data_IF_140496372628
#
_entry.id   IF_140496372628
#
_cell.length_a   1.000
_cell.length_b   1.000
_cell.length_c   1.000
_cell.angle_alpha   90.00
_cell.angle_beta   90.00
_cell.angle_gamma   90.00
#
_symmetry.space_group_name_H-M   'P 1'
#
loop_
_entity.id
_entity.type
_entity.pdbx_description
1 polymer ?
#
# COMPACT_ATOMS: atom_id res chain seq x y z
N UNK A 1 -4.89 10.03 22.57
CA UNK A 1 -3.95 10.96 22.37
C UNK A 1 -4.16 11.07 21.14
N UNK A 2 -4.71 12.52 20.65
CA UNK A 2 -4.81 13.24 19.29
C UNK A 2 -3.77 12.92 18.00
N UNK A 3 -4.03 12.28 16.99
CA UNK A 3 -3.45 12.19 15.88
C UNK A 3 -2.88 13.55 14.85
N UNK A 4 -1.70 14.91 15.05
CA UNK A 4 -2.02 15.59 14.16
C UNK A 4 -2.09 15.33 13.29
N UNK A 5 -3.51 15.18 12.71
CA UNK A 5 -4.17 15.08 11.12
C UNK A 5 -3.11 16.73 10.40
N UNK A 6 -2.68 17.14 9.55
CA UNK A 6 -1.99 17.92 9.41
C UNK A 6 -3.67 19.02 9.00
N UNK A 7 -3.54 20.26 9.46
CA UNK A 7 -4.87 21.01 9.02
C UNK A 7 -5.02 21.34 7.37
N UNK A 8 -6.23 20.91 7.13
CA UNK A 8 -6.60 21.18 5.62
C UNK A 8 -6.01 22.20 4.78
N UNK A 9 -6.18 23.59 6.15
CA UNK A 9 -5.66 24.64 5.36
C UNK A 9 -4.02 24.69 5.24
N UNK A 10 -3.27 24.43 5.73
CA UNK A 10 -1.93 23.94 5.14
C UNK A 10 -1.53 23.02 4.60
N UNK A 11 -2.33 22.27 4.09
CA UNK A 11 -1.97 21.17 2.74
C UNK A 11 -2.53 22.61 2.09
N UNK A 12 -3.69 23.15 1.44
CA UNK A 12 -4.20 23.88 0.74
C UNK A 12 -3.42 24.89 0.61
N UNK A 13 -2.69 25.28 1.77
CA UNK A 13 -1.56 26.57 1.72
C UNK A 13 -0.07 26.27 1.07
N UNK A 14 0.28 25.02 1.37
CA UNK A 14 1.86 24.73 0.57
C UNK A 14 1.13 24.18 -0.85
N UNK A 15 -0.26 23.49 -1.17
CA UNK A 15 -0.17 23.58 -2.66
C UNK A 15 -0.43 24.93 -3.46
N UNK A 16 -0.81 25.44 -2.84
CA UNK A 16 -0.26 27.53 -3.65
C UNK A 16 0.73 28.03 -3.33
N UNK A 17 1.49 28.00 -2.18
CA UNK A 17 2.97 28.51 -2.22
C UNK A 17 3.79 27.43 -3.10
N UNK A 18 4.01 26.40 -3.64
CA UNK A 18 4.73 25.90 -4.54
C UNK A 18 4.06 25.68 -5.91
N UNK A 19 3.08 26.47 -6.75
CA UNK A 19 2.65 25.89 -7.94
C UNK A 19 2.85 24.63 -7.99
N UNK A 20 2.27 23.50 -6.97
CA UNK A 20 2.05 22.42 -7.20
C UNK A 20 0.82 21.62 -8.41
N UNK A 21 1.22 21.65 -10.05
CA UNK A 21 0.82 21.70 -10.78
C UNK A 21 -0.15 20.54 -10.95
N UNK A 22 0.28 19.32 -10.38
CA UNK A 22 -0.57 18.19 -10.78
C UNK A 22 -0.87 17.11 -9.68
N UNK A 23 -1.20 17.51 -8.27
CA UNK A 23 -2.00 16.92 -7.54
C UNK A 23 -1.06 15.72 -6.84
N UNK A 24 0.30 15.98 -6.63
CA UNK A 24 1.88 15.60 -5.48
C UNK A 24 2.34 16.32 -4.74
N UNK A 25 2.40 16.33 -3.54
CA UNK A 25 2.88 16.98 -2.80
C UNK A 25 3.59 16.12 -1.86
N UNK A 26 4.85 16.63 -0.72
CA UNK A 26 4.74 16.64 0.49
C UNK A 26 4.93 16.92 1.72
N UNK A 27 4.60 16.57 2.60
CA UNK A 27 4.60 16.90 4.19
C UNK A 27 5.72 16.68 5.31
N UNK A 28 6.62 18.04 5.65
CA UNK A 28 7.29 17.39 6.80
C UNK A 28 7.28 17.88 7.74
N UNK A 29 7.58 16.48 8.92
CA UNK A 29 7.76 16.05 10.58
C UNK A 29 8.56 16.32 11.00
N UNK A 30 8.71 17.45 10.67
CA UNK A 30 10.65 17.91 11.75
C UNK A 30 10.82 16.98 12.72
N UNK A 31 9.97 17.23 13.77
CA UNK A 31 10.67 16.49 15.35
C UNK A 31 10.59 15.11 15.13
N UNK A 32 9.60 14.37 13.69
CA UNK A 32 10.09 13.24 13.79
C UNK A 32 11.04 12.25 12.93
N UNK A 33 11.26 13.58 12.05
CA UNK A 33 12.39 13.44 10.83
C UNK A 33 11.65 12.19 10.50
N UNK A 34 10.15 12.57 9.90
CA UNK A 34 9.60 11.43 8.77
C UNK A 34 8.91 12.49 7.96
N UNK A 35 8.89 12.36 6.49
CA UNK A 35 8.05 12.96 5.60
C UNK A 35 7.56 12.16 4.97
N UNK A 36 6.19 12.82 4.92
CA UNK A 36 4.95 12.22 4.09
C UNK A 36 5.07 12.59 2.47
N UNK A 37 4.93 11.92 1.48
CA UNK A 37 4.84 12.32 0.15
C UNK A 37 3.81 11.28 -0.13
N UNK A 38 2.67 12.21 -0.84
CA UNK A 38 1.63 11.60 -1.71
C UNK A 38 2.21 11.54 -3.12
N UNK A 39 1.94 11.03 -3.73
CA UNK A 39 1.77 10.96 -4.79
C UNK A 39 0.58 10.99 -5.89
N UNK A 40 0.28 11.67 -6.94
CA UNK A 40 -0.76 11.88 -8.55
C UNK A 40 -0.09 10.26 -8.66
N UNK A 41 -0.95 8.80 -8.48
CA UNK A 41 -0.29 8.17 -9.35
C UNK A 41 -0.74 7.49 -10.69
N UNK A 42 -2.22 8.14 -10.62
CA UNK A 42 -2.91 8.28 -11.90
C UNK A 42 -2.32 9.10 -12.97
N UNK A 43 -0.96 9.68 -12.81
CA UNK A 43 -0.66 10.28 -13.85
C UNK A 43 0.21 9.15 -14.37
N UNK A 44 0.46 7.97 -13.49
CA UNK A 44 1.47 6.66 -14.57
C UNK A 44 0.83 5.51 -14.78
N UNK A 45 -0.72 6.18 -15.62
CA UNK A 45 -1.69 5.13 -16.06
C UNK A 45 -2.25 5.21 -16.88
N UNK A 46 -1.58 5.86 -18.14
CA UNK A 46 -1.97 6.56 -19.28
C UNK A 46 -0.49 7.48 -19.84
N UNK A 47 -0.05 7.27 -20.91
CA UNK A 47 0.66 8.03 -21.79
C UNK A 47 0.40 9.67 -21.90
N UNK A 48 -0.66 9.45 -22.25
CA UNK A 48 -1.27 10.63 -22.23
C UNK A 48 -0.51 12.06 -21.32
N UNK A 49 -0.35 11.67 -19.92
CA UNK A 49 0.23 12.40 -18.87
C UNK A 49 1.80 12.23 -18.42
N UNK A 50 2.77 12.19 -19.54
CA UNK A 50 4.15 11.40 -19.31
C UNK A 50 4.90 12.78 -19.28
N UNK A 51 4.66 13.92 -19.71
CA UNK A 51 5.39 15.16 -19.37
C UNK A 51 4.87 14.99 -17.86
N UNK A 52 3.61 15.44 -17.46
CA UNK A 52 3.35 15.71 -16.06
C UNK A 52 4.37 14.70 -15.08
N UNK A 53 4.20 13.32 -15.59
CA UNK A 53 4.85 12.06 -14.84
C UNK A 53 6.04 12.28 -14.18
N UNK A 54 7.18 12.41 -16.03
CA UNK A 54 8.14 12.76 -15.86
C UNK A 54 8.96 14.41 -14.77
N UNK A 55 7.98 15.18 -14.51
CA UNK A 55 8.05 16.36 -13.62
C UNK A 55 7.88 16.01 -12.40
N UNK A 56 6.42 14.79 -12.09
CA UNK A 56 6.57 13.98 -10.57
C UNK A 56 8.03 13.51 -10.31
N UNK A 57 7.89 12.65 -11.49
CA UNK A 57 9.79 11.50 -10.97
C UNK A 57 10.79 12.22 -10.44
N UNK A 58 11.10 13.37 -11.28
CA UNK A 58 12.24 14.29 -11.03
C UNK A 58 12.19 14.95 -9.62
N UNK A 59 11.01 15.85 -9.50
CA UNK A 59 10.14 16.16 -7.93
C UNK A 59 10.59 14.61 -7.18
N UNK A 60 10.21 13.58 -7.40
CA UNK A 60 10.04 12.34 -6.36
C UNK A 60 11.64 12.40 -5.81
N UNK A 61 12.45 12.26 -6.75
CA UNK A 61 13.69 11.38 -6.65
C UNK A 61 14.27 12.78 -5.84
N UNK A 62 14.57 14.34 -6.17
CA UNK A 62 14.40 15.21 -5.40
C UNK A 62 14.61 15.04 -4.38
N UNK A 63 13.18 15.00 -3.99
CA UNK A 63 12.98 14.74 -2.36
C UNK A 63 13.12 13.80 -1.87
N UNK A 64 13.32 12.64 -2.36
CA UNK A 64 13.96 11.33 -1.47
C UNK A 64 15.84 11.12 -1.47
N UNK A 65 16.04 12.03 -2.45
CA UNK A 65 17.66 12.41 -1.80
C UNK A 65 17.92 13.09 -0.92
N UNK A 66 16.69 14.42 -0.66
CA UNK A 66 16.99 15.32 0.46
C UNK A 66 16.62 14.55 1.62
N UNK A 67 15.68 13.88 1.75
CA UNK A 67 15.50 13.13 2.68
C UNK A 67 16.19 12.31 3.38
N UNK A 68 17.04 11.57 2.14
CA UNK A 68 18.37 10.35 2.95
C UNK A 68 19.38 11.51 3.16
N UNK A 69 19.60 12.51 2.75
CA UNK A 69 20.90 13.51 3.07
C UNK A 69 20.35 14.31 4.68
N UNK A 70 19.37 14.38 5.10
CA UNK A 70 18.37 15.10 6.31
C UNK A 70 18.68 14.04 7.57
N UNK A 71 18.81 12.31 6.97
CA UNK A 71 18.25 11.48 7.61
C UNK A 71 16.88 11.67 8.37
N UNK A 72 15.85 11.92 6.82
CA UNK A 72 14.30 11.41 7.22
C UNK A 72 14.00 10.07 7.08
N UNK A 73 12.83 9.48 7.42
CA UNK A 73 12.36 8.35 7.19
C UNK A 73 11.13 9.14 6.17
N UNK A 74 10.74 8.34 5.44
CA UNK A 74 9.76 8.20 4.29
C UNK A 74 8.64 7.49 4.16
N UNK A 75 6.93 8.02 4.49
CA UNK A 75 6.13 7.54 3.65
C UNK A 75 5.78 8.05 2.77
N UNK A 76 5.40 6.50 1.10
CA UNK A 76 4.71 6.94 0.05
C UNK A 76 3.67 6.85 0.28
N UNK A 77 2.82 7.93 -0.21
CA UNK A 77 1.36 7.95 -0.40
C UNK A 77 0.30 7.52 -1.99
N UNK A 78 -0.06 6.98 -2.23
CA UNK A 78 -0.45 7.14 -3.75
C UNK A 78 -1.80 5.94 -3.58
N UNK A 79 -2.90 6.49 -4.60
CA UNK A 79 -3.94 5.83 -5.49
C UNK A 79 -3.68 4.54 -5.80
N UNK A 80 -2.94 4.34 -7.07
CA UNK A 80 -2.98 3.56 -8.21
C UNK A 80 -1.72 3.04 -7.96
N UNK A 81 -1.95 1.39 -6.74
CA UNK A 81 -0.54 0.57 -6.29
C UNK A 81 0.39 0.29 -7.41
N UNK A 82 1.90 0.26 -7.62
CA UNK A 82 2.57 -0.81 -8.73
C UNK A 82 1.95 -1.86 -9.04
N UNK A 83 2.43 -2.65 -10.38
CA UNK A 83 2.16 -3.97 -10.60
C UNK A 83 0.47 -4.21 -11.03
N UNK A 84 0.53 -5.81 -10.17
CA UNK A 84 -0.77 -6.02 -10.95
C UNK A 84 -2.33 -6.18 -9.84
N UNK A 85 -3.18 -6.02 -10.30
CA UNK A 85 -4.56 -6.01 -10.20
C UNK A 85 -4.83 -7.96 -10.05
N UNK A 86 -4.67 -7.84 -8.66
CA UNK A 86 -5.05 -9.55 -8.17
C UNK A 86 -6.59 -10.01 -8.41
N UNK A 87 -7.92 -8.77 -8.58
CA UNK A 87 -9.07 -9.31 -8.64
C UNK A 87 -9.10 -9.37 -10.08
N UNK A 88 -8.61 -8.66 -10.91
CA UNK A 88 -8.52 -8.97 -12.63
C UNK A 88 -7.90 -10.21 -13.17
N UNK A 89 -7.05 -10.74 -12.11
CA UNK A 89 -5.89 -11.85 -13.41
C UNK A 89 -7.26 -13.02 -12.80
N UNK A 90 -8.03 -13.26 -13.76
CA UNK A 90 -8.83 -14.51 -13.71
C UNK A 90 -8.77 -15.02 -15.05
N UNK A 91 -6.96 -15.11 -15.47
CA UNK A 91 -6.34 -16.06 -16.54
C UNK A 91 -5.07 -14.91 -16.76
N UNK A 92 -3.67 -16.07 -16.62
CA UNK A 92 -2.45 -15.59 -16.81
C UNK A 92 -2.56 -14.66 -17.92
N UNK A 93 -2.84 -14.45 -18.94
CA UNK A 93 -3.30 -13.77 -20.21
C UNK A 93 -4.45 -12.29 -20.15
N UNK A 94 -4.74 -12.34 -19.00
CA UNK A 94 -5.16 -11.45 -18.63
C UNK A 94 -5.02 -10.36 -17.32
N UNK A 95 -3.81 -10.48 -17.26
CA UNK A 95 -2.87 -9.62 -16.18
C UNK A 95 -2.95 -8.36 -16.52
N UNK A 96 -3.45 -7.14 -15.70
CA UNK A 96 -3.74 -6.06 -15.94
C UNK A 96 -2.31 -5.12 -14.87
N UNK A 97 -1.39 -4.98 -15.33
CA UNK A 97 -0.61 -4.23 -14.49
C UNK A 97 -0.98 -2.45 -15.15
N UNK A 98 -1.94 -1.76 -13.97
CA UNK A 98 -2.46 -0.21 -14.05
C UNK A 98 -1.14 0.55 -14.57
N UNK A 99 -0.18 0.37 -13.73
CA UNK A 99 0.80 1.45 -14.27
C UNK A 99 1.83 1.16 -15.46
N UNK A 100 1.57 2.44 -16.54
CA UNK A 100 2.73 1.97 -17.80
C UNK A 100 3.84 0.89 -17.47
N UNK A 101 4.35 -0.17 -18.12
CA UNK A 101 5.40 -0.44 -17.98
C UNK A 101 6.74 -0.10 -17.43
N UNK A 102 6.96 1.49 -18.13
CA UNK A 102 7.72 2.14 -17.56
C UNK A 102 8.02 3.09 -16.45
N UNK A 103 6.94 3.10 -15.65
CA UNK A 103 6.28 3.90 -14.71
C UNK A 103 6.60 2.82 -13.34
N UNK A 104 5.68 1.75 -13.85
CA UNK A 104 6.10 0.38 -12.63
C UNK A 104 7.36 0.34 -12.53
N UNK A 105 8.50 0.22 -13.16
CA UNK A 105 9.90 0.02 -13.51
C UNK A 105 10.41 1.19 -12.83
N UNK A 106 9.91 2.15 -12.81
CA UNK A 106 10.72 3.21 -12.21
C UNK A 106 10.18 3.51 -10.79
N UNK A 107 9.29 3.23 -10.60
CA UNK A 107 8.78 3.35 -9.35
C UNK A 107 9.61 1.98 -8.19
N UNK A 108 10.06 1.02 -8.90
CA UNK A 108 10.42 0.06 -8.13
C UNK A 108 11.90 0.30 -8.05
N UNK A 109 12.36 0.88 -9.30
CA UNK A 109 14.01 1.43 -8.72
C UNK A 109 14.14 2.43 -7.82
N UNK A 110 13.46 3.32 -7.27
CA UNK A 110 13.75 4.34 -6.43
C UNK A 110 12.97 3.95 -5.54
N UNK A 111 11.87 2.82 -5.16
CA UNK A 111 11.71 2.28 -3.72
C UNK A 111 13.15 1.10 -3.31
N UNK A 112 14.04 0.82 -4.05
CA UNK A 112 14.97 0.00 -4.16
C UNK A 112 16.04 0.80 -3.60
N UNK A 113 16.56 1.63 -4.56
CA UNK A 113 17.69 2.06 -3.82
C UNK A 113 17.45 3.51 -2.63
N UNK A 114 16.06 3.65 -2.22
CA UNK A 114 16.11 4.66 -0.93
C UNK A 114 14.99 3.62 0.18
N UNK A 115 15.34 1.87 -0.02
CA UNK A 115 14.78 1.18 0.90
C UNK A 115 14.86 1.60 2.20
N UNK A 116 16.50 1.87 2.42
CA UNK A 116 16.75 2.45 3.75
C UNK A 116 15.85 3.48 4.33
N UNK A 117 14.91 4.30 4.17
CA UNK A 117 14.80 5.31 4.44
C UNK A 117 13.38 5.26 3.91
N UNK A 118 12.58 4.58 3.19
CA UNK A 118 11.27 4.21 3.12
C UNK A 118 10.39 3.02 4.13
N UNK A 119 10.08 3.75 4.74
CA UNK A 119 9.37 2.84 5.88
C UNK A 119 8.50 2.58 6.02
N UNK A 120 7.11 3.24 4.42
CA UNK A 120 5.67 2.64 4.88
C UNK A 120 5.64 3.20 3.37
N UNK A 121 4.61 2.05 2.89
CA UNK A 121 3.96 2.52 1.46
C UNK A 121 2.43 2.06 1.11
N UNK A 122 1.41 3.01 1.23
CA UNK A 122 0.28 2.75 1.65
C UNK A 122 -0.78 3.39 0.52
N UNK A 123 -1.33 2.28 -0.65
CA UNK A 123 -2.15 2.65 -1.60
C UNK A 123 -3.50 1.95 -1.26
N UNK A 124 -4.09 2.22 -2.30
CA UNK A 124 -5.69 1.69 -2.74
C UNK A 124 -6.41 1.09 -3.86
N UNK A 125 -7.14 1.95 -4.71
CA UNK A 125 -7.27 1.34 -5.86
C UNK A 125 -8.45 0.43 -5.81
N UNK A 126 -7.77 -0.96 -5.38
CA UNK A 126 -8.35 -2.51 -5.76
C UNK A 126 -9.67 -2.75 -4.75
N UNK A 127 -9.78 -2.01 -3.85
CA UNK A 127 -10.99 -2.24 -3.28
C UNK A 127 -10.63 -3.55 -1.84
N UNK A 128 -9.40 -4.17 -2.25
CA UNK A 128 -8.98 -5.14 -1.57
C UNK A 128 -8.43 -5.36 -0.27
N UNK A 129 -8.09 -6.07 0.63
CA UNK A 129 -7.02 -6.07 1.40
C UNK A 129 -5.86 -6.84 0.75
N UNK A 130 -5.03 -6.26 0.67
CA UNK A 130 -3.39 -6.52 -0.24
C UNK A 130 -2.32 -6.11 0.68
N UNK A 131 -1.35 -6.70 0.35
CA UNK A 131 0.24 -6.18 0.37
C UNK A 131 1.15 -6.60 -0.29
N UNK A 132 1.97 -5.86 -0.81
CA UNK A 132 2.83 -6.70 -1.98
C UNK A 132 4.74 -5.97 -1.20
N UNK A 133 5.21 -7.13 -1.79
CA UNK A 133 6.89 -7.48 -1.06
C UNK A 133 7.64 -6.94 -2.49
N UNK A 134 8.69 -5.90 -2.11
CA UNK A 134 9.44 -5.08 -3.43
C UNK A 134 11.08 -6.37 -3.06
N UNK A 135 11.38 -6.34 -3.56
CA UNK A 135 12.76 -7.32 -3.38
C UNK A 135 14.26 -6.22 -4.15
N UNK A 136 15.26 -6.69 -3.38
CA UNK A 136 16.19 -6.27 -4.13
C UNK A 136 16.86 -6.90 -5.36
N UNK A 137 17.38 -5.98 -6.57
CA UNK A 137 17.95 -6.87 -7.73
C UNK A 137 19.41 -7.57 -7.69
N UNK A 138 19.86 -7.22 -6.47
CA UNK A 138 20.99 -7.93 -6.18
C UNK A 138 21.20 -9.83 -5.73
N UNK A 139 20.66 -9.41 -4.50
CA UNK A 139 20.71 -10.54 -3.68
C UNK A 139 19.10 -11.22 -3.39
N UNK A 140 18.12 -10.66 -4.08
CA UNK A 140 16.90 -10.87 -4.05
C UNK A 140 16.38 -11.10 -2.43
N UNK A 141 16.92 -10.23 -1.62
CA UNK A 141 16.10 -9.71 -0.22
C UNK A 141 14.62 -9.07 -0.33
N UNK A 142 13.98 -9.46 0.49
CA UNK A 142 13.21 -8.27 0.41
C UNK A 142 13.57 -7.14 1.27
N UNK A 143 12.82 -5.78 0.36
CA UNK A 143 13.68 -4.54 0.88
C UNK A 143 12.27 -3.28 1.31
N UNK A 144 11.18 -3.81 0.90
CA UNK A 144 10.31 -3.18 1.25
C UNK A 144 8.80 -3.52 1.21
N UNK A 145 7.85 -3.37 2.25
CA UNK A 145 6.63 -3.78 1.75
C UNK A 145 5.36 -2.54 1.32
N UNK A 146 4.54 -2.81 0.23
CA UNK A 146 3.51 -1.70 0.03
C UNK A 146 2.38 -2.54 0.90
N UNK A 147 1.53 -1.69 1.33
CA UNK A 147 0.06 -2.16 1.83
C UNK A 147 -0.90 -1.51 0.84
N UNK A 148 -2.06 -1.77 0.35
CA UNK A 148 -3.14 -1.50 -0.03
C UNK A 148 -4.23 -1.89 0.95
N UNK A 149 -4.75 -1.01 1.09
CA UNK A 149 -6.07 -0.92 2.13
C UNK A 149 -7.45 -1.12 1.18
N UNK A 150 -8.80 -1.97 1.78
CA UNK A 150 -9.86 -1.98 1.50
C UNK A 150 -10.24 -0.65 1.14
N UNK A 151 -11.88 -0.82 0.73
CA UNK A 151 -12.53 0.63 0.20
C UNK A 151 -13.34 0.44 1.32
N UNK A 152 -13.89 2.03 1.88
CA UNK A 152 -15.29 2.10 2.61
C UNK A 152 -16.35 1.69 1.24
N UNK A 153 -16.13 2.09 0.29
CA UNK A 153 -17.38 1.96 -1.12
C UNK A 153 -17.26 0.17 -1.10
N UNK A 154 -18.77 -0.06 -0.74
CA UNK A 154 -18.93 -1.86 -1.31
C UNK A 154 -18.92 -1.83 -2.88
N UNK A 155 -17.60 -2.69 -3.12
CA UNK A 155 -18.37 -2.40 -4.65
C UNK A 155 -18.14 -3.83 -5.15
N UNK A 156 -19.47 -4.16 -6.06
CA UNK A 156 -20.05 -5.09 -6.44
C UNK A 156 -19.15 -5.49 -8.06
N UNK A 157 -18.28 -6.56 -8.39
CA UNK A 157 -17.73 -6.46 -9.56
C UNK A 157 -17.77 -8.08 -9.89
N UNK A 158 -17.59 -8.25 -10.89
CA UNK A 158 -17.96 -9.77 -11.43
C UNK A 158 -16.37 -10.91 -10.74
N UNK A 159 -15.82 -10.30 -10.00
CA UNK A 159 -14.51 -11.00 -9.70
C UNK A 159 -14.56 -11.06 -8.31
N UNK A 160 -15.82 -10.59 -7.29
CA UNK A 160 -16.11 -10.40 -6.21
C UNK A 160 -16.83 -9.22 -5.27
N UNK A 161 -17.14 -9.44 -3.97
CA UNK A 161 -17.51 -8.57 -3.49
C UNK A 161 -16.73 -7.78 -2.40
N UNK A 162 -16.66 -7.06 -1.81
CA UNK A 162 -16.08 -6.64 -0.32
C UNK A 162 -17.26 -5.32 0.52
N UNK A 163 -16.92 -5.90 1.64
CA UNK A 163 -17.98 -4.87 2.92
C UNK A 163 -16.74 -3.56 3.19
N UNK A 164 -17.70 -2.53 3.20
CA UNK A 164 -17.14 -0.82 3.61
C UNK A 164 -16.11 -1.99 4.51
N UNK A 165 -14.44 -1.44 4.42
CA UNK A 165 -13.42 -1.51 4.90
C UNK A 165 -12.94 -0.53 5.50
N UNK A 166 -11.87 -0.36 6.57
CA UNK A 166 -10.83 0.74 7.28
C UNK A 166 -9.97 0.09 8.26
N UNK A 167 -8.60 0.81 7.94
CA UNK A 167 -7.55 0.11 8.51
C UNK A 167 -6.78 1.21 9.34
N UNK A 168 -6.51 0.96 10.62
CA UNK A 168 -5.75 1.69 11.63
C UNK A 168 -4.50 1.00 11.55
N UNK A 169 -3.70 1.85 11.64
CA UNK A 169 -2.02 1.38 11.31
C UNK A 169 -1.82 2.33 12.79
N UNK A 170 -0.93 1.02 13.60
CA UNK A 170 0.21 1.29 14.46
C UNK A 170 1.66 1.30 14.19
N UNK A 171 2.08 2.95 14.59
CA UNK A 171 3.76 2.97 13.73
C UNK A 171 4.87 3.39 15.34
N UNK A 172 6.01 2.87 14.80
CA UNK A 172 6.89 3.34 15.79
C UNK A 172 7.12 4.79 15.21
N UNK A 173 6.93 5.92 16.39
CA UNK A 173 7.01 7.29 16.26
C UNK A 173 8.49 7.89 16.11
N UNK A 174 9.21 7.59 16.20
CA UNK A 174 10.75 8.01 16.03
C UNK A 174 11.29 7.18 14.84
N UNK A 175 10.87 6.12 14.81
CA UNK A 175 11.48 5.61 13.22
C UNK A 175 10.25 5.60 11.98
N UNK A 176 9.24 5.65 12.64
CA UNK A 176 8.15 5.48 11.67
C UNK A 176 7.64 4.34 10.98
N UNK A 177 8.57 3.49 11.22
CA UNK A 177 7.62 1.71 10.75
C UNK A 177 6.81 1.57 11.39
N UNK A 178 6.00 0.55 11.02
CA UNK A 178 5.29 -0.27 10.79
C UNK A 178 5.18 -1.04 12.02
N UNK A 179 4.26 -0.64 12.68
CA UNK A 179 4.71 -1.95 14.19
C UNK A 179 3.02 -3.15 13.42
N UNK A 180 2.24 -2.82 13.59
CA UNK A 180 0.64 -3.79 13.43
C UNK A 180 0.01 -2.61 12.44
N UNK A 181 -1.12 -3.12 12.29
CA UNK A 181 -2.51 -3.08 12.13
C UNK A 181 -3.51 -3.36 12.26
N UNK A 182 -4.76 -2.87 12.69
CA UNK A 182 -5.85 -3.34 12.95
C UNK A 182 -7.12 -3.38 11.61
N UNK A 183 -7.47 -4.37 11.21
CA UNK A 183 -8.55 -4.19 10.14
C UNK A 183 -10.10 -4.02 10.65
N UNK A 184 -10.79 -2.78 10.24
CA UNK A 184 -11.77 -2.88 10.71
C UNK A 184 -12.89 -3.53 9.38
N UNK A 185 -14.26 -3.56 9.54
CA UNK A 185 -15.36 -3.49 8.37
C UNK A 185 -16.43 -3.61 8.70
N UNK A 186 -17.64 -3.34 8.40
CA UNK A 186 -18.76 -3.18 8.13
C UNK A 186 -19.44 -4.30 7.54
N UNK A 187 -20.29 -4.88 8.28
CA UNK A 187 -20.87 -5.92 7.50
C UNK A 187 -22.28 -5.51 7.18
N UNK A 188 -22.23 -4.58 5.74
CA UNK A 188 -23.13 -4.43 4.94
C UNK A 188 -24.24 -5.14 4.92
N UNK A 189 -24.53 -6.41 5.29
CA UNK A 189 -26.07 -7.26 5.25
C UNK A 189 -26.97 -6.79 6.29
N UNK A 190 -26.08 -7.03 7.39
CA UNK A 190 -26.27 -6.95 9.12
C UNK A 190 -26.99 -5.59 9.57
N UNK A 191 -25.77 -4.47 8.76
CA UNK A 191 -26.24 -3.01 8.82
C UNK A 191 -27.44 -2.61 8.33
N UNK A 192 -27.73 -3.09 7.35
CA UNK A 192 -28.57 -2.67 6.49
C UNK A 192 -30.31 -3.14 6.85
N UNK A 193 -29.87 -4.65 7.47
CA UNK A 193 -31.03 -5.36 8.03
C UNK A 193 -31.73 -4.59 9.51
N UNK A 194 -30.59 -4.23 10.43
CA UNK A 194 -30.83 -3.29 11.73
C UNK A 194 -30.77 -2.26 11.76
N UNK A 195 -30.82 -1.81 10.31
CA UNK A 195 -30.93 0.03 9.96
C UNK A 195 -29.87 0.54 10.99
N UNK A 196 -28.14 -0.17 11.15
CA UNK A 196 -27.14 0.03 12.11
C UNK A 196 -26.06 0.41 11.60
N UNK A 197 -25.01 1.12 11.59
CA UNK A 197 -23.79 0.79 11.09
C UNK A 197 -23.19 0.60 12.05
N UNK A 198 -22.54 -0.75 12.62
CA UNK A 198 -21.91 -0.88 13.61
C UNK A 198 -20.50 -1.86 13.14
N UNK A 199 -19.04 -0.97 13.54
CA UNK A 199 -17.72 -1.07 12.51
C UNK A 199 -17.27 -2.28 13.40
N UNK A 200 -16.86 -3.32 13.82
CA UNK A 200 -16.16 -4.32 13.98
C UNK A 200 -14.56 -4.79 13.51
N UNK A 201 -13.95 -5.03 14.49
CA UNK A 201 -12.18 -5.58 14.37
C UNK A 201 -12.63 -6.88 13.32
N UNK A 202 -11.82 -6.90 12.21
CA UNK A 202 -11.78 -8.07 11.28
C UNK A 202 -10.59 -8.88 11.38
N UNK A 203 -9.65 -8.30 11.32
CA UNK A 203 -8.08 -9.03 12.26
C UNK A 203 -7.06 -7.90 12.60
N UNK A 204 -6.28 -8.55 13.60
CA UNK A 204 -5.07 -7.41 13.63
C UNK A 204 -4.19 -8.55 12.95
N UNK A 205 -3.29 -7.48 12.16
CA UNK A 205 -2.00 -8.35 11.20
C UNK A 205 -0.88 -9.48 12.07
N UNK A 206 -0.12 -8.74 13.03
CA UNK A 206 0.33 -9.33 13.88
C UNK A 206 -0.22 -10.71 14.75
N UNK A 207 -1.39 -10.48 15.39
CA UNK A 207 -1.85 -11.32 16.20
C UNK A 207 -2.60 -12.46 15.34
N UNK A 208 -3.03 -12.22 14.36
CA UNK A 208 -3.86 -12.88 13.46
C UNK A 208 -2.63 -13.73 12.42
N UNK A 209 -1.98 -13.21 12.18
CA UNK A 209 -1.37 -14.73 11.30
C UNK A 209 0.23 -15.13 12.30
N UNK A 210 -0.01 -14.60 13.92
CA UNK A 210 0.99 -15.30 15.04
C UNK A 210 2.50 -15.17 14.51
N UNK A 211 2.99 -13.80 14.18
CA UNK A 211 4.23 -12.86 14.21
C UNK A 211 4.84 -13.13 15.53
N UNK A 212 5.76 -13.66 15.37
CA UNK A 212 6.27 -14.03 16.60
C UNK A 212 7.61 -12.72 17.33
N UNK A 213 6.80 -11.52 16.89
CA UNK A 213 7.56 -10.46 17.31
C UNK A 213 6.72 -9.59 19.02
N UNK A 214 7.48 -9.01 19.02
CA UNK A 214 7.37 -8.02 20.59
C UNK A 214 6.38 -7.00 19.64
N UNK A 215 5.40 -6.63 20.65
CA UNK A 215 4.59 -5.28 20.52
C UNK A 215 4.53 -4.34 19.60
N UNK A 216 6.26 -4.36 20.01
CA UNK A 216 7.10 -3.02 19.64
C UNK A 216 7.97 -3.34 18.78
N UNK A 217 8.21 -4.32 18.09
CA UNK A 217 9.05 -4.85 16.84
C UNK A 217 8.78 -4.26 15.54
N UNK A 218 8.90 -3.40 14.76
CA UNK A 218 8.15 -3.33 13.47
C UNK A 218 7.96 -4.62 12.94
N UNK A 219 6.96 -4.47 11.79
CA UNK A 219 6.51 -5.56 10.49
C UNK A 219 7.75 -5.16 9.66
N UNK A 220 8.81 -6.86 9.50
CA UNK A 220 9.64 -6.53 8.86
C UNK A 220 9.40 -6.98 7.24
N UNK A 221 10.16 -7.05 6.27
CA UNK A 221 9.52 -6.95 4.54
C UNK A 221 9.79 -8.13 4.82
N UNK A 222 10.88 -9.10 5.35
CA UNK A 222 11.26 -10.35 5.55
C UNK A 222 9.80 -10.69 6.22
N UNK A 223 9.44 -10.38 7.15
CA UNK A 223 8.59 -11.36 8.13
C UNK A 223 7.30 -10.95 6.71
N UNK A 224 6.70 -9.94 6.21
CA UNK A 224 5.72 -9.88 5.28
C UNK A 224 5.98 -10.84 3.82
N UNK A 225 7.38 -11.28 3.92
CA UNK A 225 8.10 -12.31 2.69
C UNK A 225 7.54 -13.57 3.31
N UNK A 226 7.65 -14.13 4.59
CA UNK A 226 7.90 -15.35 5.04
C UNK A 226 6.24 -15.43 5.20
N UNK A 227 5.31 -14.35 5.53
CA UNK A 227 3.72 -14.88 5.52
C UNK A 227 3.49 -14.77 4.09
N UNK A 228 3.80 -13.84 3.15
CA UNK A 228 3.32 -14.24 1.77
C UNK A 228 4.36 -16.16 1.23
N UNK A 229 5.30 -16.86 1.44
CA UNK A 229 5.63 -17.82 1.56
C UNK A 229 4.57 -18.59 2.04
N UNK A 230 4.23 -18.78 3.40
CA UNK A 230 3.09 -19.45 3.93
C UNK A 230 1.80 -19.63 3.22
N UNK A 231 1.42 -18.39 2.66
CA UNK A 231 -0.03 -18.54 1.68
C UNK A 231 0.46 -19.53 0.04
N UNK A 232 1.85 -19.96 -0.09
CA UNK A 232 1.90 -20.86 -1.37
C UNK A 232 1.92 -22.04 -0.36
N UNK A 233 2.67 -22.25 0.44
CA UNK A 233 3.03 -23.46 0.96
C UNK A 233 1.73 -24.36 1.80
N UNK A 234 0.50 -23.79 1.98
CA UNK A 234 -0.28 -24.23 3.04
C UNK A 234 -1.48 -24.91 2.29
N UNK A 235 -1.23 -25.14 0.85
CA UNK A 235 -2.60 -25.88 0.20
C UNK A 235 -3.76 -24.68 0.85
N UNK A 236 -3.81 -23.63 1.17
CA UNK A 236 -5.19 -23.42 2.21
C UNK A 236 -6.50 -23.28 0.69
N UNK A 237 -7.59 -23.96 0.98
CA UNK A 237 -8.77 -24.34 0.28
C UNK A 237 -9.06 -22.90 -0.72
N UNK A 238 -9.38 -23.13 -1.72
CA UNK A 238 -9.71 -22.24 -2.85
C UNK A 238 -10.63 -21.40 -2.40
N UNK A 239 -11.20 -21.58 -1.14
CA UNK A 239 -12.02 -20.60 -0.63
C UNK A 239 -12.25 -19.44 0.09
N UNK A 240 -10.96 -19.08 0.35
CA UNK A 240 -10.79 -18.21 1.83
C UNK A 240 -9.39 -17.05 0.64
N UNK A 241 -8.25 -17.59 -0.36
CA UNK A 241 -7.42 -16.67 -0.82
C UNK A 241 -7.44 -16.98 -2.37
N UNK A 242 -6.96 -15.77 -2.64
CA UNK A 242 -6.82 -15.73 -4.27
C UNK A 242 -5.07 -15.74 -4.29
N UNK A 243 -4.18 -16.83 -5.05
CA UNK A 243 -2.67 -16.90 -5.04
C UNK A 243 -2.96 -16.35 -6.75
N UNK A 244 -1.86 -15.77 -7.02
CA UNK A 244 -1.24 -15.64 -8.18
C UNK A 244 0.41 -15.63 -8.05
N UNK A 245 1.28 -16.23 -8.16
CA UNK A 245 2.50 -16.57 -8.23
C UNK A 245 2.49 -16.33 -9.87
N UNK A 246 3.47 -15.22 -10.28
CA UNK A 246 3.66 -15.18 -11.66
C UNK A 246 5.58 -15.37 -11.37
N UNK A 247 5.95 -16.04 -12.58
CA UNK A 247 7.28 -15.60 -13.12
C UNK A 247 7.80 -15.61 -14.53
N UNK A 248 8.01 -13.80 -14.68
CA UNK A 248 7.87 -13.23 -16.08
C UNK A 248 8.52 -11.81 -16.15
N UNK A 249 10.03 -12.11 -16.39
CA UNK A 249 10.72 -11.06 -17.35
C UNK A 249 11.18 -10.30 -16.33
N UNK A 250 12.12 -9.86 -15.54
CA UNK A 250 13.35 -9.03 -15.00
C UNK A 250 12.21 -8.02 -13.65
N UNK A 251 11.22 -8.53 -13.09
CA UNK A 251 10.03 -7.79 -11.86
C UNK A 251 10.33 -8.37 -10.91
N UNK A 252 10.69 -8.05 -9.82
CA UNK A 252 11.71 -8.96 -8.76
C UNK A 252 9.68 -7.86 -7.41
N UNK A 253 8.91 -8.70 -7.77
CA UNK A 253 7.67 -7.97 -6.88
C UNK A 253 6.89 -9.75 -6.73
N UNK A 254 6.43 -9.60 -5.05
CA UNK A 254 5.57 -11.04 -5.11
C UNK A 254 4.26 -10.32 -4.00
N UNK A 255 2.81 -10.86 -4.70
CA UNK A 255 1.88 -10.00 -4.35
C UNK A 255 1.09 -11.32 -3.73
N UNK A 256 -0.15 -10.42 -2.69
CA UNK A 256 -1.16 -11.61 -1.77
C UNK A 256 -2.21 -10.25 -1.42
N UNK A 257 -3.30 -11.58 -1.31
CA UNK A 257 -4.68 -10.63 -1.08
C UNK A 257 -5.09 -11.81 0.11
N UNK A 258 -5.29 -11.23 1.09
CA UNK A 258 -5.96 -11.51 1.82
C UNK A 258 -7.60 -11.71 1.78
N UNK A 259 -7.95 -12.95 1.77
CA UNK A 259 -9.63 -13.46 1.35
C UNK A 259 -10.15 -12.83 2.32
N UNK A 260 -11.16 -12.57 2.24
CA UNK A 260 -12.64 -11.85 3.06
C UNK A 260 -13.15 -12.99 3.58
N UNK A 261 -13.99 -12.91 4.79
CA UNK A 261 -15.07 -13.17 5.24
C UNK A 261 -16.64 -13.51 3.89
N UNK A 262 -16.75 -14.00 2.70
CA UNK A 262 -17.75 -14.06 2.18
C UNK A 262 -19.13 -14.14 3.23
N UNK A 263 -19.37 -13.14 3.23
CA UNK A 263 -21.01 -13.19 3.82
C UNK A 263 -21.35 -12.06 3.79
N UNK A 264 -22.21 -11.94 1.69
CA UNK A 264 -22.52 -10.96 1.52
C UNK A 264 -23.61 -12.23 0.99
N UNK A 265 -24.80 -12.46 1.11
CA UNK A 265 -26.10 -12.90 0.61
C UNK A 265 -26.02 -12.76 -1.54
#
# INVERSE_FOLDING_TARGET
MSVNVPNINDVIRQMKKKNYKCGYYSIEQKVRKLRIVALNTNLFTNSSWDQEAEEQWDWLESVLIKSSRNKETVYLVGHVPPGMDERQSRSPHQQRILLMPSHNSRYLALVRRFANIITGQFFGHFHTDSFRIVYDDNDNRPVSTIFIAPSVTPKRSPNGVNNPGLRLYKFNKDTGQVLDYNQYYLDLSVANKDEKAEWTSEYNLTSYYEFKQSTFEPVSAEQMDQLAESFINNEVSFLELQEFIFHYDNYSIKWFTIGFKDKVP
#
